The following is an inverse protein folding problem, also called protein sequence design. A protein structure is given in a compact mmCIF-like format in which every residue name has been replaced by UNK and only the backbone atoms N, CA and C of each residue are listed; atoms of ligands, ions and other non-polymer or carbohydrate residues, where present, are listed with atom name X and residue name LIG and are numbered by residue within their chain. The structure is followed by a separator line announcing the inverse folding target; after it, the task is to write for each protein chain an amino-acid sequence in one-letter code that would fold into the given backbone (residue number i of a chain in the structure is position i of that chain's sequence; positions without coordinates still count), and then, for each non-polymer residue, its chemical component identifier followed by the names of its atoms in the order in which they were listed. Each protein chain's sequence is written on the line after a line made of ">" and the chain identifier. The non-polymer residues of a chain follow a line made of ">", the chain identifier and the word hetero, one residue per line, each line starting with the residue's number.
data_IF_933790856154
#
_entry.id   IF_933790856154
#
_cell.length_a   1.000
_cell.length_b   1.000
_cell.length_c   1.000
_cell.angle_alpha   90.00
_cell.angle_beta   90.00
_cell.angle_gamma   90.00
#
_symmetry.space_group_name_H-M   'P 1'
#
loop_
_entity.id
_entity.type
_entity.pdbx_description
1 polymer ?
#
# COMPACT_ATOMS: atom_id res chain seq x y z
N UNK A 1 -44.68 -3.40 -8.63
CA UNK A 1 -43.26 -4.73 -9.21
C UNK A 1 -42.45 -5.21 -8.33
N UNK A 2 -42.61 -6.28 -8.11
CA UNK A 2 -41.83 -7.19 -7.14
C UNK A 2 -40.47 -7.16 -7.31
N UNK A 3 -39.70 -6.65 -6.77
CA UNK A 3 -38.24 -6.44 -6.34
C UNK A 3 -38.08 -7.51 -6.09
N UNK A 4 -37.36 -8.58 -7.01
CA UNK A 4 -36.74 -9.97 -6.87
C UNK A 4 -35.39 -9.44 -5.54
N UNK A 5 -36.06 -9.91 -4.40
CA UNK A 5 -35.17 -9.83 -3.40
C UNK A 5 -34.39 -10.96 -3.67
N UNK A 6 -32.90 -9.77 -4.33
CA UNK A 6 -31.95 -10.24 -3.68
C UNK A 6 -31.59 -10.98 -2.85
N UNK A 7 -30.71 -12.42 -2.80
CA UNK A 7 -30.92 -13.39 -1.84
C UNK A 7 -29.68 -12.71 -1.31
N UNK A 8 -29.98 -11.80 -0.12
CA UNK A 8 -28.90 -11.37 0.86
C UNK A 8 -28.99 -12.11 1.97
N UNK A 9 -28.26 -13.16 2.29
CA UNK A 9 -27.94 -13.77 3.61
C UNK A 9 -26.44 -12.82 4.03
N UNK A 10 -27.13 -11.56 5.01
CA UNK A 10 -25.91 -10.96 5.36
C UNK A 10 -24.90 -12.17 6.13
N UNK A 11 -25.16 -12.81 6.42
CA UNK A 11 -24.35 -13.87 6.99
C UNK A 11 -23.67 -15.35 6.54
N UNK A 12 -24.36 -15.32 5.18
CA UNK A 12 -23.95 -16.25 3.85
C UNK A 12 -23.22 -15.94 3.25
N UNK A 13 -22.13 -17.07 2.16
CA UNK A 13 -21.65 -17.33 1.56
C UNK A 13 -21.13 -15.87 0.07
N UNK A 14 -22.34 -15.37 -0.50
CA UNK A 14 -22.85 -14.91 -1.40
C UNK A 14 -22.38 -13.17 -0.79
N UNK A 15 -22.17 -12.87 0.79
CA UNK A 15 -21.38 -11.33 0.36
C UNK A 15 -19.71 -11.43 0.50
N UNK A 16 -19.32 -12.95 0.69
CA UNK A 16 -17.85 -12.97 0.42
C UNK A 16 -17.63 -13.42 -0.64
N UNK A 17 -18.27 -13.64 -1.88
CA UNK A 17 -18.23 -13.79 -3.05
C UNK A 17 -18.40 -12.63 -3.96
N UNK A 18 -19.59 -11.79 -3.29
CA UNK A 18 -19.47 -10.09 -4.35
C UNK A 18 -18.06 -9.26 -4.13
N UNK A 19 -17.63 -9.29 -2.95
CA UNK A 19 -16.90 -8.67 -2.32
C UNK A 19 -15.63 -9.05 -2.85
N UNK A 20 -15.36 -10.45 -3.36
CA UNK A 20 -14.02 -11.15 -3.79
C UNK A 20 -14.42 -10.92 -5.69
N UNK A 21 -14.99 -11.00 -6.04
CA UNK A 21 -15.91 -10.47 -7.02
C UNK A 21 -15.45 -9.13 -7.47
N UNK A 22 -15.67 -8.22 -6.66
CA UNK A 22 -15.34 -6.63 -6.95
C UNK A 22 -13.74 -6.35 -6.71
N UNK A 23 -12.85 -7.09 -6.03
CA UNK A 23 -11.82 -7.09 -5.90
C UNK A 23 -10.76 -7.28 -6.77
N UNK A 24 -11.32 -8.80 -7.22
CA UNK A 24 -10.40 -9.45 -8.75
C UNK A 24 -10.78 -8.73 -9.64
N UNK A 25 -11.76 -7.85 -9.66
CA UNK A 25 -12.41 -7.11 -10.68
C UNK A 25 -11.32 -5.46 -11.02
N UNK A 26 -10.77 -5.11 -9.82
CA UNK A 26 -10.39 -4.39 -9.78
C UNK A 26 -8.88 -4.22 -10.21
N UNK A 27 -8.74 -5.82 -9.63
CA UNK A 27 -6.83 -6.54 -10.08
C UNK A 27 -6.85 -6.55 -11.60
N UNK A 28 -7.70 -7.31 -12.14
CA UNK A 28 -8.02 -7.51 -13.01
C UNK A 28 -8.07 -6.15 -14.44
N UNK A 29 -8.29 -4.92 -13.75
CA UNK A 29 -8.29 -4.27 -14.87
C UNK A 29 -9.61 -3.91 -15.47
N UNK A 30 -10.77 -4.44 -14.55
CA UNK A 30 -11.96 -4.51 -15.61
C UNK A 30 -13.12 -3.08 -14.47
N UNK A 31 -12.62 -2.15 -15.05
CA UNK A 31 -14.20 -1.16 -14.32
C UNK A 31 -15.16 -1.70 -14.62
N UNK A 32 -15.73 -1.93 -15.81
CA UNK A 32 -17.27 -2.37 -16.26
C UNK A 32 -17.52 -3.24 -14.68
N UNK A 33 -16.59 -4.48 -14.97
CA UNK A 33 -17.01 -5.75 -13.70
C UNK A 33 -16.95 -4.78 -11.83
N UNK A 34 -15.96 -4.09 -12.29
CA UNK A 34 -15.89 -3.24 -10.80
C UNK A 34 -17.18 -2.37 -10.61
N UNK A 35 -17.05 -1.66 -11.17
CA UNK A 35 -19.02 -1.21 -10.81
C UNK A 35 -19.77 -1.53 -11.16
N UNK A 36 -19.98 -2.95 -11.99
CA UNK A 36 -21.26 -3.63 -11.68
C UNK A 36 -21.13 -4.48 -10.14
N UNK A 37 -20.38 -5.29 -10.10
CA UNK A 37 -20.12 -6.11 -8.47
C UNK A 37 -19.97 -4.58 -7.33
N UNK A 38 -20.13 -3.27 -7.25
CA UNK A 38 -20.31 -2.08 -6.78
C UNK A 38 -21.64 -2.06 -6.33
N UNK A 39 -22.58 -2.03 -7.26
CA UNK A 39 -23.81 -1.44 -7.63
C UNK A 39 -24.61 -2.76 -6.97
N UNK A 40 -23.86 -4.18 -7.25
CA UNK A 40 -24.61 -5.27 -6.63
C UNK A 40 -24.74 -5.17 -5.02
N UNK A 41 -23.63 -4.88 -4.51
CA UNK A 41 -23.10 -4.72 -3.08
C UNK A 41 -24.05 -3.57 -2.49
N UNK A 42 -24.20 -2.50 -3.13
CA UNK A 42 -25.16 -1.34 -2.96
C UNK A 42 -26.23 -1.89 -2.51
N UNK A 43 -26.98 -2.01 -3.62
CA UNK A 43 -28.58 -2.71 -4.09
C UNK A 43 -29.07 -3.97 -2.86
N UNK A 44 -27.98 -4.33 -2.43
CA UNK A 44 -27.63 -5.74 -1.57
C UNK A 44 -27.90 -5.06 -0.46
N UNK A 45 -27.90 -3.95 0.00
CA UNK A 45 -27.68 -3.54 1.34
C UNK A 45 -26.70 -3.79 1.78
N UNK A 46 -24.97 -3.91 1.65
CA UNK A 46 -24.47 -3.99 2.10
C UNK A 46 -23.43 -2.40 2.84
N UNK A 47 -22.68 -2.66 3.81
CA UNK A 47 -22.04 -1.35 4.36
C UNK A 47 -21.45 -0.62 3.10
N UNK A 48 -21.94 0.90 2.82
CA UNK A 48 -21.12 1.32 2.30
C UNK A 48 -19.56 1.66 2.78
N UNK A 49 -19.31 1.72 3.99
CA UNK A 49 -18.23 2.18 4.85
C UNK A 49 -17.17 0.54 4.50
N UNK A 50 -18.02 -0.71 4.44
CA UNK A 50 -17.27 -2.07 4.61
C UNK A 50 -16.25 -1.87 3.22
N UNK A 51 -17.51 -1.17 1.88
CA UNK A 51 -16.74 -1.65 0.28
C UNK A 51 -15.49 -0.24 0.11
N UNK A 52 -15.81 0.89 1.21
CA UNK A 52 -14.68 1.54 1.09
C UNK A 52 -13.61 1.35 1.41
N UNK A 53 -13.51 0.89 2.62
CA UNK A 53 -12.54 0.31 3.63
C UNK A 53 -11.05 -1.02 2.75
N UNK A 54 -12.98 -1.79 1.62
CA UNK A 54 -11.50 -2.35 0.80
C UNK A 54 -11.36 -2.01 -0.20
N UNK A 55 -11.83 -0.71 -0.56
CA UNK A 55 -10.76 0.13 -1.68
C UNK A 55 -9.74 0.93 -1.31
N UNK A 56 -9.75 1.20 0.05
CA UNK A 56 -8.30 1.76 0.75
C UNK A 56 -7.54 0.70 0.50
N UNK A 57 -7.69 -0.60 1.41
CA UNK A 57 -6.63 -2.01 1.27
C UNK A 57 -5.94 -1.75 -0.02
N UNK A 58 -6.98 -1.90 -1.33
CA UNK A 58 -6.65 -2.29 -2.30
C UNK A 58 -5.84 -1.28 -3.01
N UNK A 59 -5.79 -0.30 -2.79
CA UNK A 59 -5.03 1.44 -3.28
C UNK A 59 -3.75 0.75 -2.92
N UNK A 60 -3.65 0.64 -1.70
CA UNK A 60 -1.93 0.32 -0.97
C UNK A 60 -1.77 -1.71 -1.30
N UNK A 61 -2.45 -1.98 -1.71
CA UNK A 61 -2.02 -3.83 -1.78
C UNK A 61 -2.13 -4.05 -3.34
N UNK A 62 -2.68 -3.18 -4.00
CA UNK A 62 -2.48 -3.74 -5.78
C UNK A 62 -2.05 -2.99 -6.58
N UNK A 63 -2.35 -1.24 -6.02
CA UNK A 63 -1.78 -0.31 -6.69
C UNK A 63 -0.36 0.01 -6.38
N UNK A 64 -0.16 0.43 -4.90
CA UNK A 64 0.95 0.58 -4.57
C UNK A 64 1.73 2.04 -5.36
N UNK A 65 2.59 1.76 -5.51
CA UNK A 65 3.43 3.42 -5.47
C UNK A 65 3.57 3.42 -7.23
N UNK A 66 2.92 2.25 -7.60
CA UNK A 66 2.73 2.41 -9.70
C UNK A 66 1.73 3.50 -10.06
N UNK A 67 0.74 3.89 -8.93
CA UNK A 67 0.12 5.27 -9.10
C UNK A 67 -0.28 5.57 -7.12
N UNK A 68 0.46 6.47 -6.72
CA UNK A 68 -0.05 7.05 -5.27
C UNK A 68 -1.01 7.49 -5.05
N UNK A 69 -1.45 8.42 -5.76
CA UNK A 69 -2.85 9.20 -5.97
C UNK A 69 -3.75 8.10 -5.37
N UNK A 70 -3.82 6.54 -6.06
CA UNK A 70 -4.68 6.53 -5.44
C UNK A 70 -5.25 5.62 -4.33
N UNK A 71 -4.10 6.08 -3.42
CA UNK A 71 -4.71 5.47 -1.58
C UNK A 71 -5.66 7.33 -1.31
N UNK A 72 -4.88 7.90 -1.86
CA UNK A 72 -5.26 9.52 -1.75
C UNK A 72 -7.51 9.80 -2.15
N UNK A 73 -7.09 9.35 -3.36
CA UNK A 73 -8.54 8.80 -3.66
C UNK A 73 -9.00 8.55 -2.91
N UNK A 74 -9.18 6.85 -2.48
CA UNK A 74 -9.57 6.45 -1.81
C UNK A 74 -9.90 6.64 -0.53
N UNK A 75 -9.01 7.39 0.24
CA UNK A 75 -8.81 8.03 1.26
C UNK A 75 -10.07 9.37 1.62
N UNK A 76 -9.89 10.09 0.40
CA UNK A 76 -11.29 10.75 0.30
C UNK A 76 -12.42 10.69 -0.41
N UNK A 77 -12.84 9.09 -0.78
CA UNK A 77 -13.96 8.59 -0.90
C UNK A 77 -14.90 8.23 0.18
N UNK A 78 -13.92 7.76 1.21
CA UNK A 78 -14.19 7.22 2.70
C UNK A 78 -15.07 9.02 3.19
N UNK A 79 -14.16 9.70 3.38
CA UNK A 79 -14.34 10.75 3.61
C UNK A 79 -16.12 11.75 2.75
N UNK A 80 -15.91 11.14 2.10
CA UNK A 80 -16.90 12.21 0.84
C UNK A 80 -18.10 11.07 1.37
N UNK A 81 -18.26 9.39 1.28
CA UNK A 81 -19.19 8.92 1.85
C UNK A 81 -19.87 9.30 3.43
N UNK A 82 -19.02 9.55 4.45
CA UNK A 82 -19.23 9.81 5.63
C UNK A 82 -19.47 11.44 5.87
N UNK A 83 -19.21 11.95 4.76
CA UNK A 83 -19.72 13.43 4.86
C UNK A 83 -21.39 13.35 4.20
N UNK A 84 -21.17 13.00 2.89
CA UNK A 84 -22.66 13.25 2.26
C UNK A 84 -23.48 12.22 2.49
N UNK A 85 -22.85 10.97 2.59
CA UNK A 85 -23.81 9.74 3.02
C UNK A 85 -24.45 9.32 1.15
N UNK A 86 -25.60 7.88 1.54
CA UNK A 86 -25.96 7.38 0.82
C UNK A 86 -27.48 7.92 0.37
N UNK A 87 -28.19 8.19 -0.83
CA UNK A 87 -27.70 7.68 -2.42
C UNK A 87 -26.52 8.46 -2.82
N UNK A 88 -26.29 9.61 -2.65
CA UNK A 88 -25.59 10.29 -3.39
C UNK A 88 -24.16 10.42 -3.26
N UNK A 89 -23.47 9.34 -2.45
CA UNK A 89 -21.56 9.02 -2.04
C UNK A 89 -21.53 7.86 -3.03
N UNK A 90 -22.93 6.88 -3.79
CA UNK A 90 -22.41 6.51 -4.51
C UNK A 90 -21.53 7.29 -5.44
N UNK A 91 -21.91 7.56 -5.96
CA UNK A 91 -20.80 8.47 -6.92
C UNK A 91 -19.51 8.94 -7.18
N UNK A 92 -19.24 8.77 -5.35
CA UNK A 92 -17.36 8.67 -4.98
C UNK A 92 -17.52 7.24 -5.28
N UNK A 93 -17.95 6.42 -4.54
CA UNK A 93 -17.69 5.14 -4.42
C UNK A 93 -17.31 4.55 -6.03
N UNK A 94 -17.96 5.28 -6.74
CA UNK A 94 -18.35 4.38 -7.99
C UNK A 94 -16.92 5.27 -9.39
N UNK A 95 -16.74 6.56 -8.54
CA UNK A 95 -15.70 7.22 -9.51
C UNK A 95 -14.39 6.60 -8.88
N UNK A 96 -14.24 6.25 -7.40
CA UNK A 96 -13.10 5.72 -7.06
C UNK A 96 -12.69 4.12 -7.55
N UNK A 97 -14.37 2.87 -7.55
CA UNK A 97 -13.29 2.23 -8.07
C UNK A 97 -12.84 2.03 -9.31
N UNK A 98 -13.89 2.71 -10.84
CA UNK A 98 -13.25 2.48 -11.63
C UNK A 98 -12.08 3.59 -12.01
N UNK A 99 -11.57 4.78 -11.15
CA UNK A 99 -9.75 4.36 -10.93
C UNK A 99 -9.11 3.45 -10.78
N UNK A 100 -9.49 2.90 -9.57
CA UNK A 100 -8.75 1.81 -9.09
C UNK A 100 -8.74 0.96 -9.89
N UNK A 101 -9.67 0.15 -10.82
CA UNK A 101 -9.56 -0.65 -11.63
C UNK A 101 -8.80 -0.23 -12.85
N UNK A 102 -8.69 1.24 -13.41
CA UNK A 102 -8.21 1.40 -14.30
C UNK A 102 -6.52 1.74 -14.03
N UNK A 103 -6.08 1.91 -12.63
CA UNK A 103 -4.94 2.48 -12.39
C UNK A 103 -3.75 1.30 -12.75
N UNK A 104 -2.65 1.96 -13.04
CA UNK A 104 -1.38 1.00 -13.30
C UNK A 104 -1.09 0.32 -11.67
N UNK A 105 -1.12 -1.45 -12.07
CA UNK A 105 -1.09 -1.97 -10.95
C UNK A 105 0.39 -2.50 -10.53
N UNK A 106 1.41 -2.56 -9.01
CA UNK A 106 1.88 -3.17 -8.27
C UNK A 106 1.79 -3.46 -7.25
N UNK A 107 1.77 -4.51 -6.66
CA UNK A 107 2.14 -5.10 -5.21
C UNK A 107 3.47 -5.05 -4.23
N UNK A 108 4.42 -4.31 -5.29
CA UNK A 108 5.77 -4.44 -4.58
C UNK A 108 5.80 -4.10 -3.35
N UNK A 109 5.31 -3.10 -2.64
CA UNK A 109 4.86 -2.34 -1.62
C UNK A 109 5.05 -3.64 -0.46
N UNK A 110 3.73 -3.78 -1.18
CA UNK A 110 2.93 -5.10 -0.05
C UNK A 110 4.17 -6.59 0.50
N UNK A 111 4.36 -6.86 -1.33
CA UNK A 111 5.84 -7.90 -1.22
C UNK A 111 6.75 -7.59 -0.35
N UNK A 112 7.64 -6.66 -0.11
CA UNK A 112 8.40 -5.54 0.47
C UNK A 112 8.14 -6.07 2.19
N UNK A 113 7.05 -5.35 2.58
CA UNK A 113 6.38 -5.86 3.89
C UNK A 113 6.60 -6.88 4.16
N UNK A 114 5.72 -7.70 3.69
CA UNK A 114 5.61 -9.25 3.97
C UNK A 114 6.93 -9.87 3.91
N UNK A 115 7.97 -10.09 3.10
CA UNK A 115 8.98 -10.65 3.47
C UNK A 115 9.92 -9.54 4.90
N UNK A 116 9.96 -8.97 4.81
CA UNK A 116 10.57 -7.96 6.22
C UNK A 116 10.02 -8.77 7.20
N UNK A 117 8.62 -8.50 7.37
CA UNK A 117 8.13 -9.09 9.05
C UNK A 117 8.35 -10.51 8.82
N UNK A 118 8.76 -11.28 7.31
CA UNK A 118 9.11 -12.58 7.79
C UNK A 118 11.06 -12.35 8.24
N UNK A 119 11.29 -11.62 7.53
CA UNK A 119 12.77 -11.95 8.69
C UNK A 119 12.64 -11.92 9.40
N UNK A 120 11.87 -10.83 10.34
CA UNK A 120 11.77 -10.30 11.46
C UNK A 120 11.33 -11.16 12.63
N UNK A 121 10.57 -11.99 11.82
CA UNK A 121 10.05 -13.01 12.88
C UNK A 121 11.18 -14.84 12.42
N UNK A 122 11.50 -14.79 11.18
CA UNK A 122 12.09 -15.68 11.61
C UNK A 122 14.42 -15.81 11.86
N UNK A 123 14.71 -14.74 11.84
CA UNK A 123 15.99 -14.17 12.05
C UNK A 123 16.08 -14.06 13.25
N UNK A 124 17.66 -14.22 13.94
CA UNK A 124 17.47 -13.59 15.25
C UNK A 124 18.05 -11.96 14.76
N UNK A 125 17.27 -11.22 15.02
CA UNK A 125 17.22 -9.96 14.75
C UNK A 125 18.52 -9.25 15.60
N UNK A 126 19.32 -8.91 14.80
CA UNK A 126 20.59 -8.48 15.12
C UNK A 126 19.93 -6.86 15.73
N UNK A 127 21.44 -6.55 16.50
CA UNK A 127 20.92 -4.88 17.39
C UNK A 127 21.11 -3.84 16.43
N UNK A 128 20.18 -2.95 16.14
CA UNK A 128 20.22 -2.00 15.41
C UNK A 128 21.87 -1.57 14.78
N UNK A 129 22.72 -0.70 14.09
CA UNK A 129 23.62 -0.43 14.17
C UNK A 129 24.11 0.83 14.20
N UNK A 130 25.29 0.48 15.08
CA UNK A 130 25.51 1.53 16.10
C UNK A 130 25.75 3.41 15.58
N UNK A 131 26.07 3.32 14.58
CA UNK A 131 25.62 4.69 13.87
C UNK A 131 24.75 5.37 13.79
N UNK A 132 23.57 4.28 13.42
CA UNK A 132 21.49 4.70 13.87
C UNK A 132 20.97 4.67 14.90
N UNK A 133 22.16 4.47 15.79
CA UNK A 133 21.74 4.45 17.07
C UNK A 133 21.17 5.82 17.73
N UNK A 134 20.19 6.20 18.77
CA UNK A 134 20.36 6.96 19.48
C UNK A 134 20.84 7.34 20.47
N UNK A 135 21.25 8.50 20.96
CA UNK A 135 22.33 8.63 22.20
C UNK A 135 21.76 9.42 23.10
N UNK A 136 20.60 9.89 23.73
CA UNK A 136 19.72 10.84 24.40
C UNK A 136 20.23 10.51 25.93
N UNK A 137 21.28 9.37 26.32
CA UNK A 137 21.33 9.84 27.79
C UNK A 137 22.95 9.50 27.91
N UNK A 138 23.86 10.35 28.31
CA UNK A 138 25.29 10.25 29.56
C UNK A 138 25.49 8.92 28.40
N UNK A 139 25.36 7.84 28.64
CA UNK A 139 25.44 6.70 29.07
C UNK A 139 25.64 6.08 27.39
N UNK A 140 24.18 6.49 26.76
CA UNK A 140 24.40 5.97 25.31
C UNK A 140 25.41 6.65 24.70
N UNK A 141 25.90 7.67 24.84
CA UNK A 141 26.85 8.67 24.64
C UNK A 141 28.10 8.34 24.96
N UNK A 142 28.29 7.83 25.83
CA UNK A 142 29.25 6.89 26.62
C UNK A 142 29.58 5.86 25.49
N UNK A 143 28.66 4.70 24.79
CA UNK A 143 28.78 3.88 24.13
C UNK A 143 28.67 3.98 22.66
N UNK A 144 28.92 5.24 22.45
CA UNK A 144 29.36 5.72 21.03
C UNK A 144 28.10 5.39 20.57
N UNK A 145 27.22 5.29 20.61
CA UNK A 145 25.40 5.36 19.62
C UNK A 145 25.77 6.56 19.30
N UNK A 146 25.41 6.69 17.74
CA UNK A 146 25.33 8.04 16.63
C UNK A 146 26.60 7.94 16.23
N UNK A 147 27.86 7.63 16.84
CA UNK A 147 29.31 7.96 16.21
C UNK A 147 29.62 7.47 14.99
N UNK A 148 29.61 8.47 13.74
CA UNK A 148 29.68 7.96 12.54
C UNK A 148 28.63 8.20 11.85
N UNK A 149 27.42 8.51 12.00
CA UNK A 149 26.18 8.44 11.43
C UNK A 149 26.56 10.03 10.27
N UNK A 150 26.71 9.30 8.98
CA UNK A 150 27.00 10.43 7.86
C UNK A 150 25.13 11.01 7.56
N UNK A 151 25.23 12.61 7.92
CA UNK A 151 23.97 13.06 7.66
C UNK A 151 23.50 13.19 6.01
N UNK A 152 23.00 12.66 5.56
CA UNK A 152 22.70 12.87 3.87
C UNK A 152 22.41 13.97 3.05
N UNK A 153 21.75 14.89 3.75
CA UNK A 153 21.59 16.30 3.36
C UNK A 153 22.84 17.13 2.85
N UNK A 154 24.27 16.64 3.43
CA UNK A 154 25.59 17.03 3.94
C UNK A 154 26.13 16.51 2.66
N UNK A 155 25.63 15.64 1.85
CA UNK A 155 26.16 15.26 0.85
C UNK A 155 25.49 15.71 -0.82
N UNK A 156 26.10 15.90 -1.73
CA UNK A 156 25.51 15.40 -3.31
C UNK A 156 24.41 15.33 -3.30
N UNK A 157 23.79 15.73 -3.94
CA UNK A 157 22.08 15.25 -4.34
C UNK A 157 21.64 14.60 -3.20
N UNK A 158 21.84 14.97 -2.14
CA UNK A 158 21.22 14.58 -0.53
C UNK A 158 21.10 13.00 -0.33
N UNK A 159 22.17 12.49 -0.61
CA UNK A 159 22.55 10.85 -0.84
C UNK A 159 24.10 10.56 -0.07
N UNK A 160 24.18 9.57 0.61
CA UNK A 160 25.32 9.10 1.20
C UNK A 160 25.34 7.83 0.80
N UNK A 161 26.15 6.66 0.46
CA UNK A 161 26.30 5.45 0.81
C UNK A 161 26.71 5.05 2.42
N UNK A 162 26.18 4.25 2.75
CA UNK A 162 25.97 3.87 4.18
C UNK A 162 25.20 2.87 4.24
N UNK A 163 25.22 1.81 5.18
CA UNK A 163 24.70 0.10 6.08
C UNK A 163 23.57 1.03 6.41
N UNK A 164 22.68 0.29 5.97
CA UNK A 164 21.45 0.98 6.98
C UNK A 164 20.22 -0.56 7.75
N UNK A 165 20.83 -1.67 7.02
CA UNK A 165 20.60 -2.58 7.69
C UNK A 165 21.21 -3.24 8.45
N UNK A 166 20.94 -4.04 9.51
CA UNK A 166 22.31 -4.85 10.37
C UNK A 166 22.74 -5.84 8.94
N UNK A 167 23.69 -6.24 9.67
CA UNK A 167 24.96 -7.10 8.97
C UNK A 167 24.46 -8.19 8.58
N UNK A 168 23.63 -8.83 9.12
CA UNK A 168 23.06 -10.28 8.49
C UNK A 168 22.12 -10.41 7.45
N UNK A 169 21.52 -8.98 7.24
CA UNK A 169 20.98 -8.33 6.12
C UNK A 169 21.08 -7.00 5.35
N UNK A 170 22.13 -7.12 5.55
CA UNK A 170 22.97 -5.52 4.98
C UNK A 170 22.64 -5.99 3.12
N UNK A 171 22.79 -6.95 2.58
CA UNK A 171 22.57 -6.71 0.80
C UNK A 171 20.79 -7.62 0.89
N UNK A 172 20.09 -7.34 1.72
CA UNK A 172 19.09 -7.92 1.50
C UNK A 172 18.05 -6.42 0.80
N UNK A 173 17.64 -7.68 -0.74
CA UNK A 173 16.39 -5.62 -1.10
C UNK A 173 15.12 -6.35 -0.94
N UNK A 174 14.32 -5.75 -0.32
CA UNK A 174 13.16 -5.72 0.42
C UNK A 174 11.94 -5.41 -0.73
N UNK A 175 12.27 -4.12 -1.29
CA UNK A 175 11.52 -3.18 -2.28
C UNK A 175 12.01 -3.93 -3.49
N UNK A 176 11.63 -4.07 -4.25
CA UNK A 176 11.64 -4.14 -6.08
C UNK A 176 10.50 -3.07 -6.83
N UNK A 177 10.84 -2.03 -6.92
CA UNK A 177 9.53 -1.47 -8.03
C UNK A 177 9.29 -2.43 -9.24
N UNK A 178 8.28 -2.30 -9.83
CA UNK A 178 7.69 -2.60 -11.27
C UNK A 178 8.36 -1.30 -11.78
N UNK A 179 8.31 -1.75 -13.50
CA UNK A 179 8.20 -1.11 -14.12
C UNK A 179 7.01 -0.38 -14.60
N UNK A 180 5.89 -0.58 -13.60
CA UNK A 180 4.05 0.03 -13.81
C UNK A 180 4.12 1.58 -13.54
N UNK A 181 3.32 2.50 -14.31
CA UNK A 181 3.81 3.75 -13.57
C UNK A 181 4.65 4.69 -13.31
N UNK A 182 4.13 5.02 -12.12
CA UNK A 182 5.33 6.05 -11.43
C UNK A 182 6.36 4.82 -10.38
N UNK A 183 6.28 3.87 -10.54
CA UNK A 183 7.59 3.20 -9.93
C UNK A 183 8.28 2.90 -10.80
N UNK A 184 8.35 2.99 -12.13
CA UNK A 184 9.33 3.06 -13.46
C UNK A 184 10.23 4.34 -12.71
N UNK A 185 9.87 5.50 -12.58
CA UNK A 185 10.85 6.53 -12.10
C UNK A 185 11.30 6.30 -10.92
N UNK A 186 11.09 5.31 -9.88
CA UNK A 186 11.03 5.41 -8.58
C UNK A 186 12.36 4.34 -8.68
N UNK A 187 12.18 2.97 -9.57
CA UNK A 187 13.29 2.22 -9.54
C UNK A 187 14.40 2.67 -10.59
N UNK A 188 14.21 3.39 -11.22
CA UNK A 188 15.44 4.23 -12.37
C UNK A 188 16.24 5.33 -11.29
N UNK A 189 15.50 5.69 -9.96
CA UNK A 189 16.46 6.25 -8.92
C UNK A 189 17.13 5.59 -8.39
N UNK A 190 16.47 4.71 -8.07
CA UNK A 190 17.27 3.48 -6.85
C UNK A 190 18.09 2.94 -7.43
N UNK A 191 18.19 2.45 -9.05
CA UNK A 191 18.86 1.83 -9.69
C UNK A 191 20.29 2.92 -9.66
N UNK A 192 20.12 4.09 -10.37
CA UNK A 192 21.02 4.94 -10.41
C UNK A 192 21.98 5.17 -8.83
N UNK A 193 21.31 4.71 -7.77
CA UNK A 193 21.81 5.27 -6.19
C UNK A 193 23.08 3.60 -6.18
N UNK A 194 22.48 3.16 -6.29
CA UNK A 194 22.68 1.53 -6.11
C UNK A 194 23.76 0.75 -7.20
N UNK A 195 24.01 1.79 -8.27
CA UNK A 195 24.76 1.06 -9.02
C UNK A 195 26.09 2.16 -8.57
N UNK A 196 26.14 3.36 -7.91
CA UNK A 196 27.53 3.73 -7.67
C UNK A 196 28.48 2.65 -6.53
N UNK A 197 27.59 1.63 -5.88
CA UNK A 197 28.64 0.64 -4.80
C UNK A 197 29.45 -0.15 -6.00
N UNK A 198 30.23 0.72 -6.46
CA UNK A 198 31.18 0.34 -7.36
C UNK A 198 32.49 1.38 -6.91
#
# INVERSE_FOLDING_TARGET
>A
INRKQLQYDRAGDAHYDIISAFIKSMRGTDPDAAVYYLARMLESGEDPKFVARRMVIFASEDIGNADPHALMLATSTVDALNFVGLPEAKFALSQCATYLASAPKSNAAKTAINEAIKDVQSERTLPIPNHLRNAPTTLAKKLGHGKGYKYPHDYPSNYVEETYLPDNLKDKVYYRPSDNGYEKTIKERLNKLRKKKV
#
